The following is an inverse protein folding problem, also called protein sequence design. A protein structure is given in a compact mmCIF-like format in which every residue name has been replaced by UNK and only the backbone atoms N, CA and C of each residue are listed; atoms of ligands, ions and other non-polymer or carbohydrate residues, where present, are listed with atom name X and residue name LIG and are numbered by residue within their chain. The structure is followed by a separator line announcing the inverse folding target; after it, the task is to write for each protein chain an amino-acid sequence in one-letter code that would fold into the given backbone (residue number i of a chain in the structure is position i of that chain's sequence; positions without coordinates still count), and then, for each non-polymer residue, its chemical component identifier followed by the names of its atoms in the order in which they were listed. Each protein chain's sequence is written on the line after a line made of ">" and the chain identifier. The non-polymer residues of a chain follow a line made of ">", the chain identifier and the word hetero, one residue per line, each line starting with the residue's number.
data_IF_572701558810
#
_entry.id   IF_572701558810
#
_cell.length_a   1.000
_cell.length_b   1.000
_cell.length_c   1.000
_cell.angle_alpha   90.00
_cell.angle_beta   90.00
_cell.angle_gamma   90.00
#
_symmetry.space_group_name_H-M   'P 1'
#
loop_
_entity.id
_entity.type
_entity.pdbx_description
1 polymer ?
#
# COMPACT_ATOMS: atom_id res chain seq x y z
N UNK A 1 -21.16 7.00 9.08
CA UNK A 1 -20.01 6.11 8.65
C UNK A 1 -20.98 4.45 8.38
N UNK A 2 -22.19 5.12 7.61
CA UNK A 2 -22.65 3.29 7.53
C UNK A 2 -21.73 2.36 6.20
N UNK A 3 -21.52 1.12 6.60
CA UNK A 3 -20.91 0.07 6.04
C UNK A 3 -19.28 0.24 6.44
N UNK A 4 -19.03 1.22 6.91
CA UNK A 4 -17.35 1.52 7.31
C UNK A 4 -16.82 0.37 8.67
N UNK A 5 -15.56 -0.38 7.82
CA UNK A 5 -14.91 -0.76 9.22
C UNK A 5 -14.93 -0.51 10.13
N UNK A 6 -14.77 -1.38 11.09
CA UNK A 6 -14.79 -0.84 13.05
C UNK A 6 -13.32 -0.70 13.52
N UNK A 7 -12.24 -1.12 12.51
CA UNK A 7 -11.26 -0.39 12.63
C UNK A 7 -11.17 1.28 11.73
N UNK A 8 -11.84 1.56 10.93
CA UNK A 8 -12.19 2.66 10.40
C UNK A 8 -12.67 3.95 11.50
N UNK A 9 -13.65 3.13 12.11
CA UNK A 9 -14.30 4.07 12.92
C UNK A 9 -13.31 4.03 14.03
N UNK A 10 -12.83 3.28 14.94
CA UNK A 10 -11.70 3.41 15.73
C UNK A 10 -10.84 4.35 15.87
N UNK A 11 -10.19 3.93 14.27
CA UNK A 11 -8.99 5.22 13.90
C UNK A 11 -9.89 7.19 13.99
N UNK A 12 -10.73 6.92 13.24
CA UNK A 12 -11.27 8.12 13.22
C UNK A 12 -12.05 9.13 14.87
N UNK A 13 -12.58 8.13 15.27
CA UNK A 13 -12.77 8.35 16.84
C UNK A 13 -11.75 9.10 17.67
N UNK A 14 -10.23 7.96 17.64
CA UNK A 14 -9.39 7.86 18.50
C UNK A 14 -8.49 9.36 18.15
N UNK A 15 -8.53 9.66 16.38
CA UNK A 15 -7.90 10.75 15.86
C UNK A 15 -8.79 12.03 16.58
N UNK A 16 -10.10 12.11 16.57
CA UNK A 16 -10.89 13.00 17.30
C UNK A 16 -10.44 13.45 18.84
N UNK A 17 -10.47 12.44 19.37
CA UNK A 17 -10.49 12.20 20.95
C UNK A 17 -9.02 12.78 21.42
N UNK A 18 -8.36 12.62 20.11
CA UNK A 18 -6.59 12.94 21.15
C UNK A 18 -6.76 14.44 20.00
N UNK A 19 -7.15 15.36 19.64
CA UNK A 19 -7.74 16.15 18.44
C UNK A 19 -6.25 16.89 17.78
N UNK A 20 -6.02 15.60 16.95
CA UNK A 20 -4.77 15.95 16.02
C UNK A 20 -5.50 16.61 15.06
N UNK A 21 -4.44 17.49 14.29
CA UNK A 21 -5.21 18.12 13.15
C UNK A 21 -4.55 17.41 11.96
N UNK A 22 -5.70 16.64 11.50
CA UNK A 22 -5.68 15.43 10.38
C UNK A 22 -6.90 16.19 9.62
N UNK A 23 -6.70 15.77 7.77
CA UNK A 23 -7.25 15.36 6.42
C UNK A 23 -7.32 14.42 5.59
N UNK A 24 -8.89 14.00 5.28
CA UNK A 24 -8.39 13.11 3.86
C UNK A 24 -7.83 14.40 3.03
N UNK A 25 -7.31 14.05 2.60
CA UNK A 25 -6.26 15.15 1.57
C UNK A 25 -6.75 15.31 -0.02
N UNK A 26 -6.91 13.59 -0.51
CA UNK A 26 -7.29 13.69 -1.73
C UNK A 26 -8.18 12.70 -2.43
N UNK A 27 -8.92 12.66 -3.06
CA UNK A 27 -10.11 11.89 -3.63
C UNK A 27 -10.81 11.56 -2.72
N UNK A 28 -11.56 12.85 -2.91
CA UNK A 28 -12.84 13.07 -1.80
C UNK A 28 -13.99 12.43 -2.48
N UNK A 29 -13.92 13.04 -3.77
CA UNK A 29 -14.86 12.17 -4.90
C UNK A 29 -15.51 10.50 -4.39
N UNK A 30 -14.73 9.93 -4.26
CA UNK A 30 -15.25 8.63 -3.65
C UNK A 30 -14.46 8.37 -2.22
N UNK A 31 -14.77 9.50 -1.53
CA UNK A 31 -14.70 8.61 -0.04
C UNK A 31 -15.05 7.91 0.29
N UNK A 32 -16.44 7.58 0.31
CA UNK A 32 -16.72 6.08 0.92
C UNK A 32 -16.32 4.74 0.44
N UNK A 33 -15.72 4.72 -0.78
CA UNK A 33 -15.35 3.73 -1.20
C UNK A 33 -13.42 3.87 0.08
N UNK A 34 -13.08 5.04 0.29
CA UNK A 34 -11.89 4.54 1.02
C UNK A 34 -12.28 4.37 2.54
N UNK A 35 -13.44 4.73 2.89
CA UNK A 35 -13.64 4.68 4.47
C UNK A 35 -14.29 3.22 4.22
N UNK A 36 -14.88 2.56 3.21
CA UNK A 36 -15.18 1.12 3.50
C UNK A 36 -13.96 -0.18 3.40
N UNK A 37 -13.43 0.91 2.94
CA UNK A 37 -11.58 0.05 2.59
C UNK A 37 -11.69 -0.56 1.06
N UNK A 38 -12.40 -0.23 0.19
CA UNK A 38 -12.57 -0.60 -1.29
C UNK A 38 -10.77 0.42 -2.31
N UNK A 39 -10.71 1.38 -1.41
CA UNK A 39 -9.57 2.52 -1.58
C UNK A 39 -8.58 2.37 -0.59
N UNK A 40 -7.66 3.13 -0.53
CA UNK A 40 -6.84 4.10 0.35
C UNK A 40 -6.85 4.91 1.00
N UNK A 41 -7.12 4.98 1.97
CA UNK A 41 -7.29 6.20 3.28
C UNK A 41 -5.84 7.41 3.07
N UNK A 42 -6.24 8.25 2.22
CA UNK A 42 -5.26 9.58 2.02
C UNK A 42 -5.28 10.26 2.80
N UNK A 43 -4.33 10.29 4.30
CA UNK A 43 -4.09 11.47 5.34
C UNK A 43 -3.12 11.71 5.86
N UNK A 44 -3.49 13.18 5.51
CA UNK A 44 -2.85 14.27 6.02
C UNK A 44 -2.75 14.35 7.65
N UNK A 45 -1.50 14.68 7.95
CA UNK A 45 -1.83 15.02 9.79
C UNK A 45 -0.63 15.81 9.75
N UNK A 46 -0.28 16.96 10.88
CA UNK A 46 0.42 17.65 10.97
C UNK A 46 1.52 16.80 11.89
N UNK A 47 2.32 17.17 11.39
CA UNK A 47 4.34 16.50 11.82
C UNK A 47 4.15 16.42 13.81
N UNK A 48 3.82 17.91 14.23
CA UNK A 48 3.44 17.73 15.68
C UNK A 48 2.78 16.37 16.41
N UNK A 49 2.00 16.14 15.47
CA UNK A 49 0.76 15.02 16.20
C UNK A 49 1.33 13.47 16.18
N UNK A 50 2.85 13.47 15.45
CA UNK A 50 3.15 12.18 14.77
C UNK A 50 3.08 11.11 15.35
N UNK A 51 3.87 11.41 16.98
CA UNK A 51 3.85 10.65 18.23
C UNK A 51 2.62 10.08 18.91
N UNK A 52 1.79 10.86 18.95
CA UNK A 52 0.41 10.61 19.33
C UNK A 52 -0.10 9.71 18.54
N UNK A 53 -0.25 9.55 17.39
CA UNK A 53 -0.62 9.33 16.11
C UNK A 53 0.27 7.90 16.26
N UNK A 54 1.09 7.79 16.04
CA UNK A 54 1.99 6.69 16.04
C UNK A 54 1.76 5.24 17.14
N UNK A 55 1.25 5.82 18.34
CA UNK A 55 0.38 5.50 19.51
C UNK A 55 -1.02 4.82 18.70
N UNK A 56 -1.60 6.15 18.48
CA UNK A 56 -2.99 5.62 18.23
C UNK A 56 -3.23 4.53 17.01
N UNK A 57 -2.28 4.41 15.88
CA UNK A 57 -2.15 3.55 15.36
C UNK A 57 -1.90 1.99 15.34
N UNK A 58 -0.99 1.80 16.55
CA UNK A 58 -0.85 0.85 17.41
C UNK A 58 -1.82 0.16 17.80
N UNK A 59 -2.39 0.83 18.93
CA UNK A 59 -3.01 0.45 19.81
C UNK A 59 -4.58 0.17 18.79
N UNK A 60 -4.95 1.24 18.00
CA UNK A 60 -6.03 0.31 16.80
C UNK A 60 -5.82 -0.74 15.94
N UNK A 61 -4.38 -0.74 16.08
CA UNK A 61 -4.33 -1.82 15.45
C UNK A 61 -3.43 -2.25 13.86
N UNK A 62 -3.41 -0.93 13.29
CA UNK A 62 -2.17 -1.08 12.32
C UNK A 62 -1.21 -0.60 11.70
N UNK A 63 -0.65 -2.02 11.52
CA UNK A 63 1.19 -1.98 11.52
C UNK A 63 1.57 -1.49 10.19
N UNK A 64 2.83 -1.08 10.63
CA UNK A 64 3.38 -0.40 9.40
C UNK A 64 4.08 -1.10 8.37
N UNK A 65 3.31 -0.80 7.28
CA UNK A 65 4.10 -1.56 6.23
C UNK A 65 5.53 -0.75 5.75
N UNK A 66 6.98 -1.60 5.09
CA UNK A 66 8.34 -1.58 4.75
C UNK A 66 8.41 -1.43 3.14
N UNK A 67 7.76 0.36 2.51
CA UNK A 67 8.46 0.42 1.00
C UNK A 67 9.39 -0.23 0.61
N UNK A 68 9.49 -0.74 -0.12
CA UNK A 68 11.30 -1.05 -1.08
C UNK A 68 11.54 -0.03 -1.19
N UNK A 69 13.25 0.46 -1.09
CA UNK A 69 13.88 1.40 -1.16
C UNK A 69 13.99 2.26 -2.45
N UNK A 70 13.44 1.49 -3.58
CA UNK A 70 12.85 1.92 -4.73
C UNK A 70 11.71 2.72 -4.99
N UNK A 71 10.82 2.51 -3.99
CA UNK A 71 9.49 3.00 -4.11
C UNK A 71 9.09 3.93 -3.18
N UNK A 72 10.05 4.10 -2.01
CA UNK A 72 10.22 4.78 -0.79
C UNK A 72 9.86 6.13 -0.81
N UNK A 73 9.06 7.14 -0.72
CA UNK A 73 8.62 8.44 -0.54
C UNK A 73 9.00 8.78 1.22
N UNK A 74 9.37 10.09 0.78
CA UNK A 74 10.01 10.96 2.29
C UNK A 74 8.47 11.50 2.60
N UNK A 75 8.70 11.23 3.66
CA UNK A 75 7.80 11.48 4.49
C UNK A 75 6.08 11.12 4.47
N UNK A 76 6.01 10.03 3.75
CA UNK A 76 4.63 9.19 3.79
C UNK A 76 5.38 7.78 4.15
N UNK A 77 4.30 7.48 5.38
CA UNK A 77 4.35 6.27 5.80
C UNK A 77 3.20 5.36 5.15
N UNK A 78 3.63 3.87 4.95
CA UNK A 78 2.32 2.70 4.72
C UNK A 78 1.37 2.09 5.89
N UNK A 79 0.35 2.41 6.12
CA UNK A 79 0.28 0.98 7.40
C UNK A 79 -1.52 0.44 6.50
N UNK A 80 -1.28 -1.19 7.38
CA UNK A 80 -1.92 -1.77 6.96
C UNK A 80 -2.98 -2.00 7.98
N UNK A 81 -4.25 -2.28 8.04
CA UNK A 81 -5.29 -3.06 9.57
C UNK A 81 -6.08 -3.81 8.99
N UNK A 82 -6.23 -5.44 9.64
CA UNK A 82 -7.28 -6.20 9.66
C UNK A 82 -8.07 -5.49 10.18
N UNK A 83 -9.55 -5.37 9.25
CA UNK A 83 -10.98 -5.38 10.13
C UNK A 83 -11.38 -6.80 10.61
N UNK A 84 -11.54 -7.12 11.32
CA UNK A 84 -11.57 -8.63 12.35
C UNK A 84 -12.86 -9.13 12.31
N UNK A 85 -13.68 -8.14 11.78
CA UNK A 85 -15.37 -8.43 11.72
C UNK A 85 -15.54 -8.46 10.49
N UNK A 86 -15.07 -7.73 9.24
CA UNK A 86 -14.87 -8.00 8.01
C UNK A 86 -14.29 -9.07 7.79
N UNK A 87 -13.07 -9.40 7.60
CA UNK A 87 -11.91 -9.72 7.38
C UNK A 87 -10.88 -9.34 6.05
N UNK A 88 -11.50 -7.85 6.07
CA UNK A 88 -10.75 -6.42 4.97
C UNK A 88 -9.89 -6.08 5.56
N UNK A 89 -8.81 -5.72 4.57
CA UNK A 89 -7.77 -5.07 5.09
C UNK A 89 -7.94 -3.44 4.36
N UNK A 90 -7.66 -2.71 5.55
CA UNK A 90 -7.71 -1.57 5.43
C UNK A 90 -6.63 -0.88 5.24
N UNK A 91 -6.03 0.23 4.01
CA UNK A 91 -4.95 0.76 3.96
C UNK A 91 -4.68 2.15 3.95
N UNK A 92 -3.74 2.89 4.88
CA UNK A 92 -3.53 4.13 5.11
C UNK A 92 -2.80 4.85 4.36
N UNK A 93 -2.64 5.59 3.37
CA UNK A 93 -1.63 6.00 3.05
C UNK A 93 -1.35 7.61 4.06
N UNK A 94 -0.15 7.44 5.10
CA UNK A 94 -0.27 8.92 5.78
C UNK A 94 1.30 9.29 5.74
N UNK A 95 0.86 11.05 5.31
CA UNK A 95 1.31 11.70 4.92
C UNK A 95 1.63 12.61 5.87
N UNK A 96 2.87 13.26 6.07
CA UNK A 96 3.14 14.25 7.06
C UNK A 96 3.65 14.96 6.31
N UNK A 97 4.03 15.14 4.76
CA UNK A 97 4.33 16.13 3.88
C UNK A 97 4.02 15.62 2.52
N UNK A 98 3.44 16.65 1.67
CA UNK A 98 2.39 16.72 0.62
C UNK A 98 4.05 16.58 -0.59
N UNK A 99 4.24 14.90 -0.73
CA UNK A 99 5.42 15.05 -1.92
C UNK A 99 4.70 14.47 -3.13
N UNK A 100 4.63 15.08 -3.73
CA UNK A 100 4.26 15.53 -5.55
C UNK A 100 5.72 15.05 -6.47
N UNK A 101 5.49 14.36 -7.41
CA UNK A 101 6.61 13.98 -8.44
C UNK A 101 5.76 13.32 -9.59
N UNK A 102 6.65 12.67 -10.32
CA UNK A 102 6.31 11.64 -11.31
C UNK A 102 6.44 9.85 -10.74
N UNK A 103 6.02 9.46 -11.78
CA UNK A 103 6.04 7.46 -11.70
C UNK A 103 7.09 6.92 -11.10
N UNK A 104 9.00 7.74 -11.23
CA UNK A 104 10.20 7.38 -11.02
C UNK A 104 10.40 8.46 -9.76
N UNK A 105 9.91 9.42 -9.50
CA UNK A 105 10.59 10.00 -8.67
C UNK A 105 9.56 11.37 -7.91
N UNK A 106 8.94 11.09 -6.76
CA UNK A 106 8.36 11.93 -5.82
C UNK A 106 9.81 12.96 -5.37
N UNK A 107 9.75 14.01 -5.96
CA UNK A 107 11.16 14.90 -6.10
C UNK A 107 10.36 16.23 -5.15
N UNK A 108 9.48 16.71 -5.29
CA UNK A 108 9.10 17.86 -4.95
C UNK A 108 8.12 18.06 -3.86
N UNK A 109 8.22 19.21 -2.74
CA UNK A 109 7.48 19.26 -1.57
C UNK A 109 6.51 20.45 -1.95
N UNK A 110 4.97 20.48 -1.82
CA UNK A 110 4.02 21.23 -1.77
C UNK A 110 4.02 21.69 -0.18
N UNK A 111 4.56 23.04 0.19
CA UNK A 111 4.68 23.46 1.14
C UNK A 111 3.11 24.29 1.78
N UNK A 112 2.43 23.45 1.71
CA UNK A 112 1.22 23.43 1.85
C UNK A 112 0.27 23.00 2.76
N UNK A 113 0.97 22.34 4.07
CA UNK A 113 -0.04 20.93 4.58
C UNK A 113 -0.46 21.82 5.59
N UNK A 114 -0.10 23.26 6.03
CA UNK A 114 -0.51 24.08 6.78
C UNK A 114 -1.99 24.49 6.74
N UNK A 115 -2.00 24.96 5.52
CA UNK A 115 -3.03 25.74 4.81
C UNK A 115 -4.01 23.84 4.45
N UNK A 116 -4.15 23.51 4.11
CA UNK A 116 -5.05 21.97 3.75
C UNK A 116 -4.81 21.72 5.15
N UNK A 117 -4.71 22.15 6.56
CA UNK A 117 -5.07 21.51 7.54
C UNK A 117 -6.11 22.51 8.05
N UNK A 118 -5.42 23.82 7.90
CA UNK A 118 -6.16 25.23 8.75
C UNK A 118 -7.54 25.04 7.68
N UNK A 119 -7.95 24.75 6.61
CA UNK A 119 -9.30 24.96 6.15
C UNK A 119 -9.88 23.76 5.70
N UNK A 120 -9.35 22.87 6.49
CA UNK A 120 -10.20 21.26 6.40
C UNK A 120 -11.83 21.38 7.22
N UNK A 121 -12.33 20.65 6.55
CA UNK A 121 -13.87 20.81 6.99
C UNK A 121 -14.24 19.27 7.30
N UNK A 122 -15.65 19.34 8.41
CA UNK A 122 -15.65 18.07 8.87
C UNK A 122 -16.86 17.57 8.06
N UNK A 123 -16.72 16.39 6.90
CA UNK A 123 -17.69 15.76 6.65
C UNK A 123 -18.45 14.60 7.53
N UNK A 124 -19.89 15.40 7.99
CA UNK A 124 -20.93 14.22 8.87
C UNK A 124 -21.15 13.41 8.46
N UNK A 125 -21.05 12.86 6.99
CA UNK A 125 -21.66 11.50 6.59
C UNK A 125 -20.30 10.79 6.77
N UNK A 126 -19.08 11.00 6.84
CA UNK A 126 -17.98 9.93 6.74
C UNK A 126 -17.78 10.09 7.81
N UNK A 127 -18.22 10.93 8.97
CA UNK A 127 -17.32 11.71 10.22
C UNK A 127 -16.18 11.70 10.10
N UNK A 128 -15.23 11.82 9.39
CA UNK A 128 -14.14 12.76 9.15
C UNK A 128 -13.62 13.61 8.76
N UNK A 129 -12.57 14.35 8.87
CA UNK A 129 -12.08 15.47 8.14
C UNK A 129 -11.74 15.21 6.85
N UNK A 130 -11.85 16.26 5.93
CA UNK A 130 -11.59 16.30 4.34
C UNK A 130 -10.82 17.64 4.02
N UNK A 131 -10.11 17.68 3.19
CA UNK A 131 -9.20 18.53 2.39
C UNK A 131 -10.99 19.77 1.93
N UNK A 132 -10.66 21.00 2.00
CA UNK A 132 -11.30 21.67 1.46
C UNK A 132 -11.07 21.89 -0.56
N UNK A 133 -12.75 21.75 -1.09
CA UNK A 133 -12.48 21.19 -2.21
C UNK A 133 -11.90 22.17 -3.57
N UNK A 134 -11.79 23.75 -2.79
CA UNK A 134 -10.92 24.39 -3.51
C UNK A 134 -9.26 24.09 -3.58
N UNK A 135 -8.96 23.78 -2.49
CA UNK A 135 -7.68 23.51 -1.88
C UNK A 135 -7.13 21.79 -2.54
N UNK A 136 -8.46 21.16 -2.68
CA UNK A 136 -7.74 19.32 -2.68
C UNK A 136 -8.26 19.63 -4.76
N UNK A 137 -8.62 20.92 -5.20
CA UNK A 137 -8.34 20.70 -6.90
C UNK A 137 -7.53 21.73 -7.18
N UNK A 138 -6.74 22.77 -6.76
CA UNK A 138 -5.54 23.30 -6.91
C UNK A 138 -4.70 21.98 -6.41
N UNK A 139 -4.37 21.17 -5.82
CA UNK A 139 -3.70 20.38 -5.23
C UNK A 139 -3.47 18.86 -6.50
N UNK A 140 -4.69 18.55 -6.76
CA UNK A 140 -4.91 17.59 -7.85
C UNK A 140 -4.18 18.14 -9.17
N UNK A 141 -4.77 19.38 -9.73
CA UNK A 141 -4.13 20.19 -10.73
C UNK A 141 -2.44 20.31 -10.96
N UNK A 142 -2.14 20.80 -9.59
CA UNK A 142 -0.58 21.06 -9.17
C UNK A 142 0.54 19.87 -9.27
N UNK A 143 -0.64 18.92 -9.03
CA UNK A 143 0.43 17.45 -8.94
C UNK A 143 -0.03 16.74 -10.27
N UNK A 144 -1.05 17.38 -11.04
CA UNK A 144 -1.07 16.91 -12.72
C UNK A 144 -0.29 16.83 -13.65
N UNK A 145 0.43 18.31 -12.91
CA UNK A 145 0.99 19.78 -14.22
C UNK A 145 2.99 19.05 -13.50
N UNK A 146 2.99 18.79 -12.20
CA UNK A 146 4.00 18.44 -12.11
C UNK A 146 5.06 17.03 -12.67
N UNK A 147 3.65 15.86 -12.29
CA UNK A 147 3.92 14.94 -13.16
C UNK A 147 4.24 14.47 -14.26
N UNK A 148 3.73 15.93 -14.79
CA UNK A 148 4.06 15.82 -16.78
C UNK A 148 5.40 15.57 -16.99
N UNK A 149 5.52 14.28 -17.72
CA UNK A 149 6.82 13.78 -18.49
C UNK A 149 6.49 14.08 -19.92
N UNK A 150 7.77 13.49 -20.65
CA UNK A 150 7.75 13.18 -21.97
C UNK A 150 6.81 12.45 -22.16
N UNK A 151 6.42 11.08 -21.74
CA UNK A 151 5.32 10.26 -21.79
C UNK A 151 4.17 10.96 -22.59
N UNK A 152 4.23 11.85 -21.53
CA UNK A 152 2.46 12.61 -21.46
C UNK A 152 2.69 13.89 -22.69
N UNK A 153 3.91 13.92 -23.38
CA UNK A 153 3.93 14.68 -24.59
C UNK A 153 3.21 14.12 -25.66
N UNK A 154 4.12 12.58 -26.25
CA UNK A 154 3.97 11.71 -26.52
C UNK A 154 2.50 11.39 -26.75
N UNK A 155 1.60 10.75 -25.59
CA UNK A 155 0.11 11.13 -25.38
C UNK A 155 -0.56 11.76 -25.68
N UNK A 156 0.02 13.24 -25.22
CA UNK A 156 -1.18 14.20 -25.91
C UNK A 156 -0.90 14.21 -27.73
N UNK A 157 0.47 14.76 -28.25
CA UNK A 157 0.36 14.19 -29.25
C UNK A 157 -0.36 13.37 -30.71
N UNK A 158 -0.65 12.05 -29.82
CA UNK A 158 -1.78 11.00 -30.01
C UNK A 158 -2.99 11.58 -29.80
N UNK A 159 -3.28 12.42 -29.59
CA UNK A 159 -5.03 13.16 -29.13
C UNK A 159 -5.12 12.11 -27.47
N UNK A 160 -4.68 11.82 -27.06
CA UNK A 160 -4.98 11.21 -25.84
C UNK A 160 -4.85 11.88 -24.74
N UNK A 161 -5.94 11.84 -23.96
CA UNK A 161 -6.21 12.60 -22.79
C UNK A 161 -4.83 13.07 -21.77
N UNK A 162 -4.79 14.34 -21.45
CA UNK A 162 -3.93 14.55 -20.28
C UNK A 162 -4.23 14.06 -18.91
N UNK A 163 -5.40 13.93 -18.98
CA UNK A 163 -5.75 13.63 -17.27
C UNK A 163 -6.49 11.65 -17.48
N UNK A 164 -6.04 10.95 -16.98
CA UNK A 164 -6.55 9.75 -17.33
C UNK A 164 -8.29 9.68 -16.22
N UNK A 165 -8.83 8.60 -16.83
CA UNK A 165 -10.30 8.46 -16.53
C UNK A 165 -10.69 9.14 -15.00
N UNK A 166 -9.91 8.61 -14.08
CA UNK A 166 -10.31 8.69 -12.65
C UNK A 166 -10.02 10.28 -12.52
N UNK A 167 -8.79 10.79 -12.58
CA UNK A 167 -8.40 12.27 -12.33
C UNK A 167 -9.34 13.38 -12.89
N UNK A 168 -9.79 12.83 -14.00
CA UNK A 168 -11.12 13.45 -14.58
C UNK A 168 -12.00 13.52 -13.86
N UNK A 169 -13.24 12.46 -13.37
CA UNK A 169 -13.51 12.69 -13.07
C UNK A 169 -13.67 13.31 -11.67
N UNK A 170 -12.75 13.11 -11.24
CA UNK A 170 -12.33 13.83 -9.63
C UNK A 170 -12.05 15.44 -10.02
N UNK A 171 -11.67 15.81 -10.95
CA UNK A 171 -11.54 17.39 -11.77
C UNK A 171 -13.11 17.60 -11.50
N UNK A 172 -13.78 16.98 -12.75
CA UNK A 172 -15.26 17.45 -12.69
C UNK A 172 -16.25 17.69 -11.12
N UNK A 173 -16.22 16.61 -10.70
CA UNK A 173 -16.49 16.62 -8.81
C UNK A 173 -16.30 17.59 -8.12
N UNK A 174 -14.64 18.13 -8.34
CA UNK A 174 -14.26 19.02 -7.59
C UNK A 174 -14.40 20.80 -8.24
N UNK A 175 -14.41 20.82 -9.48
CA UNK A 175 -14.82 21.47 -10.50
C UNK A 175 -16.30 22.63 -9.91
N UNK A 176 -17.11 21.15 -9.73
CA UNK A 176 -18.72 21.81 -9.59
C UNK A 176 -18.98 21.73 -8.22
N UNK A 177 -17.65 22.08 -7.28
CA UNK A 177 -17.95 22.06 -6.02
C UNK A 177 -17.16 23.39 -5.44
N UNK A 178 -16.97 23.73 -6.20
CA UNK A 178 -15.82 24.83 -6.02
C UNK A 178 -16.18 26.49 -6.79
N UNK A 179 -16.23 27.87 -5.83
CA UNK A 179 -16.53 29.14 -6.20
C UNK A 179 -15.31 29.51 -7.14
N UNK A 180 -15.36 30.45 -8.11
CA UNK A 180 -14.49 30.81 -8.90
C UNK A 180 -13.42 31.52 -8.06
N UNK A 181 -13.86 32.30 -7.61
CA UNK A 181 -13.15 33.75 -6.46
C UNK A 181 -12.44 33.63 -5.62
N UNK A 182 -13.08 32.21 -4.72
CA UNK A 182 -12.30 31.28 -3.29
C UNK A 182 -11.36 30.68 -4.22
N UNK A 183 -11.62 29.93 -5.18
CA UNK A 183 -10.61 29.51 -5.69
C UNK A 183 -9.29 29.89 -6.60
N UNK A 184 -9.95 31.55 -6.74
CA UNK A 184 -8.88 33.08 -7.23
C UNK A 184 -7.89 33.01 -6.10
N UNK A 185 -8.08 33.62 -4.79
CA UNK A 185 -7.97 33.74 -3.68
C UNK A 185 -7.19 32.59 -2.79
N UNK A 186 -7.35 31.54 -2.83
CA UNK A 186 -6.64 30.71 -2.19
C UNK A 186 -5.28 30.19 -3.49
N UNK A 187 -5.53 29.89 -4.76
CA UNK A 187 -4.50 29.68 -5.49
C UNK A 187 -3.51 30.66 -5.87
N UNK A 188 -4.12 32.27 -5.88
CA UNK A 188 -2.82 33.19 -5.92
C UNK A 188 -1.89 32.93 -5.01
N UNK A 189 -2.22 32.89 -3.58
CA UNK A 189 -1.36 32.53 -2.80
C UNK A 189 -0.44 31.41 -2.89
N UNK A 190 -0.83 30.43 -3.37
CA UNK A 190 -0.13 29.25 -3.56
C UNK A 190 0.78 29.21 -4.73
N UNK A 191 0.47 29.47 -5.88
CA UNK A 191 0.58 29.56 -7.26
C UNK A 191 0.96 30.89 -7.64
N UNK A 192 0.75 31.79 -7.29
CA UNK A 192 0.77 33.07 -7.87
C UNK A 192 -0.40 33.44 -8.89
N UNK A 193 -0.29 34.79 -9.13
CA UNK A 193 -1.68 35.29 -10.26
C UNK A 193 -1.55 34.70 -11.29
N UNK A 194 -0.26 34.51 -12.50
CA UNK A 194 -0.10 33.95 -13.53
C UNK A 194 -0.77 32.36 -13.99
N UNK A 195 -0.02 31.85 -12.53
CA UNK A 195 -0.21 30.18 -12.61
C UNK A 195 -2.04 29.67 -12.45
N UNK A 196 -2.63 31.24 -11.62
CA UNK A 196 -3.90 31.27 -10.95
C UNK A 196 -4.74 31.33 -12.24
N UNK A 197 -4.62 31.95 -13.02
CA UNK A 197 -5.22 32.50 -13.89
C UNK A 197 -5.22 30.99 -15.13
N UNK A 198 -4.10 30.34 -15.35
CA UNK A 198 -4.54 29.27 -15.80
C UNK A 198 -5.05 27.88 -15.35
N UNK A 199 -5.07 27.91 -14.21
CA UNK A 199 -6.16 27.47 -13.04
C UNK A 199 -7.70 27.58 -13.69
N UNK A 200 -8.20 28.58 -13.75
CA UNK A 200 -9.36 29.17 -13.54
C UNK A 200 -9.79 28.70 -15.19
N UNK A 201 -8.53 28.89 -16.32
CA UNK A 201 -8.91 28.35 -17.42
C UNK A 201 -9.28 27.34 -17.36
N UNK A 202 -8.61 26.01 -16.83
CA UNK A 202 -8.68 24.69 -16.87
C UNK A 202 -10.48 24.31 -16.18
N UNK A 203 -10.77 25.09 -15.19
CA UNK A 203 -11.54 24.90 -14.22
C UNK A 203 -13.16 25.22 -15.48
N UNK A 204 -13.11 26.52 -15.99
CA UNK A 204 -13.98 27.12 -17.27
C UNK A 204 -14.22 26.42 -18.38
N UNK A 205 -12.85 25.36 -19.06
CA UNK A 205 -13.04 24.71 -19.80
C UNK A 205 -12.74 23.48 -19.35
N UNK A 206 -11.78 22.42 -19.95
CA UNK A 206 -11.33 21.39 -19.37
C UNK A 206 -9.83 21.52 -19.74
N UNK A 207 -9.25 20.76 -18.53
CA UNK A 207 -7.77 20.82 -18.49
C UNK A 207 -7.08 20.10 -19.64
N UNK A 208 -6.18 21.18 -20.52
CA UNK A 208 -5.36 20.30 -21.53
C UNK A 208 -4.15 20.56 -21.57
N UNK A 209 -3.19 19.16 -22.21
CA UNK A 209 -1.86 19.43 -21.88
C UNK A 209 -0.75 20.69 -22.25
N UNK A 210 -1.38 21.62 -22.67
CA UNK A 210 -0.89 22.32 -23.20
C UNK A 210 -0.99 23.64 -21.77
N UNK A 211 -2.19 23.54 -21.26
CA UNK A 211 -2.18 24.30 -19.93
C UNK A 211 -1.50 23.57 -19.08
N UNK A 212 -1.73 22.20 -18.46
CA UNK A 212 -0.94 21.74 -17.55
C UNK A 212 0.81 22.08 -17.68
N UNK A 213 1.07 21.89 -19.03
CA UNK A 213 2.67 22.34 -19.42
C UNK A 213 2.92 23.88 -18.69
N UNK A 214 2.18 24.83 -19.19
CA UNK A 214 2.08 26.11 -18.74
C UNK A 214 1.90 26.26 -17.45
N UNK A 215 1.28 25.81 -16.73
CA UNK A 215 1.43 25.32 -15.15
C UNK A 215 2.27 25.06 -14.60
N UNK A 216 3.07 24.05 -14.84
CA UNK A 216 4.31 23.04 -15.08
C UNK A 216 5.56 24.24 -14.90
N UNK A 217 5.28 25.09 -15.80
CA UNK A 217 6.31 26.39 -16.19
C UNK A 217 6.72 26.96 -14.77
N UNK A 218 4.88 27.43 -14.80
CA UNK A 218 5.05 28.62 -13.13
C UNK A 218 4.82 28.42 -12.15
N UNK A 219 4.60 27.01 -11.90
CA UNK A 219 4.45 26.70 -10.59
C UNK A 219 5.98 25.62 -10.05
N UNK A 220 6.59 25.36 -10.58
CA UNK A 220 7.96 24.47 -10.73
C UNK A 220 9.17 25.95 -9.94
N UNK A 221 9.24 27.16 -10.38
CA UNK A 221 10.56 27.34 -10.08
C UNK A 221 10.51 27.92 -8.53
N UNK A 222 9.21 28.23 -8.30
CA UNK A 222 9.21 28.73 -6.36
C UNK A 222 9.17 27.29 -5.76
N UNK A 223 9.03 26.35 -6.54
CA UNK A 223 9.18 24.41 -5.93
C UNK A 223 10.50 24.25 -5.61
N UNK A 224 11.50 24.86 -6.43
CA UNK A 224 12.48 24.05 -6.39
C UNK A 224 13.13 24.05 -4.89
N UNK A 225 13.21 25.01 -4.12
CA UNK A 225 13.34 25.43 -2.87
C UNK A 225 13.08 24.24 -2.22
N UNK A 226 12.19 23.38 -2.39
CA UNK A 226 11.40 22.07 -1.60
C UNK A 226 11.91 21.08 -2.58
N UNK A 227 12.75 20.92 -2.96
CA UNK A 227 13.19 19.79 -3.88
C UNK A 227 13.69 18.61 -2.98
N UNK A 228 13.33 17.40 -3.29
CA UNK A 228 14.05 16.53 -2.18
C UNK A 228 15.34 16.44 -2.51
N UNK A 229 15.83 16.24 -4.00
CA UNK A 229 16.68 15.55 -4.87
C UNK A 229 17.52 16.90 -5.81
N UNK A 230 18.74 16.75 -6.35
CA UNK A 230 19.50 17.33 -6.62
C UNK A 230 19.17 17.34 -8.45
N UNK A 231 19.48 18.32 -9.18
CA UNK A 231 18.93 17.72 -10.63
C UNK A 231 19.80 16.72 -11.16
N UNK A 232 21.13 16.71 -10.98
CA UNK A 232 21.57 15.24 -11.41
C UNK A 232 21.34 14.40 -10.76
N UNK A 233 21.29 14.37 -8.85
CA UNK A 233 21.24 12.62 -8.25
C UNK A 233 19.31 12.77 -9.17
N UNK A 234 18.24 13.62 -9.28
CA UNK A 234 17.39 12.90 -9.89
C UNK A 234 16.95 12.34 -11.40
N UNK A 235 17.99 13.16 -12.01
CA UNK A 235 18.16 12.35 -13.66
C UNK A 235 18.80 11.13 -12.81
N UNK A 236 19.83 10.58 -12.42
CA UNK A 236 20.24 9.46 -12.02
C UNK A 236 19.55 8.20 -11.21
N UNK A 237 18.98 8.86 -10.41
CA UNK A 237 17.90 7.62 -9.70
C UNK A 237 16.43 7.56 -10.38
N UNK A 238 16.39 8.20 -11.58
CA UNK A 238 15.51 8.23 -12.92
C UNK A 238 15.61 6.86 -13.49
N UNK A 239 17.04 7.21 -13.79
CA UNK A 239 17.35 6.01 -14.87
C UNK A 239 17.72 4.78 -14.34
N UNK A 240 18.13 4.84 -12.96
CA UNK A 240 18.40 3.65 -11.99
C UNK A 240 16.97 3.00 -11.80
N UNK A 241 15.66 3.61 -11.11
CA UNK A 241 14.57 2.87 -11.06
C UNK A 241 14.05 2.27 -12.30
N UNK A 242 14.03 3.27 -13.50
CA UNK A 242 13.60 2.49 -15.10
C UNK A 242 14.09 1.25 -15.38
N UNK A 243 15.46 0.84 -14.90
CA UNK A 243 16.55 -0.02 -14.66
C UNK A 243 15.86 -1.50 -14.19
N UNK A 244 15.76 -0.77 -12.56
CA UNK A 244 15.50 -1.84 -11.91
C UNK A 244 14.00 -2.53 -11.82
N UNK A 245 13.04 -1.48 -12.32
CA UNK A 245 12.07 -1.77 -12.67
C UNK A 245 11.52 -2.22 -13.87
N UNK A 246 12.28 -2.73 -14.98
CA UNK A 246 12.21 -3.16 -16.18
C UNK A 246 12.74 -4.52 -15.47
N UNK A 247 14.21 -4.62 -14.78
CA UNK A 247 14.31 -5.80 -14.45
C UNK A 247 13.35 -6.60 -13.76
N UNK A 248 12.78 -6.05 -12.92
CA UNK A 248 11.13 -6.39 -12.11
C UNK A 248 10.30 -6.84 -13.02
N UNK A 249 10.05 -6.41 -14.07
CA UNK A 249 9.26 -6.56 -14.86
C UNK A 249 9.52 -8.02 -15.63
N UNK A 250 10.63 -8.12 -16.26
CA UNK A 250 11.22 -8.90 -16.61
C UNK A 250 11.27 -10.12 -15.76
N UNK A 251 11.86 -10.11 -14.77
CA UNK A 251 11.84 -11.33 -13.72
C UNK A 251 10.08 -11.71 -13.39
N UNK A 252 9.80 -10.78 -13.22
CA UNK A 252 7.68 -11.29 -13.06
C UNK A 252 7.49 -11.96 -14.50
N UNK A 253 7.79 -11.60 -15.78
CA UNK A 253 7.84 -12.20 -17.00
C UNK A 253 8.21 -13.33 -17.80
N UNK A 254 9.80 -13.84 -17.40
CA UNK A 254 10.59 -14.54 -17.94
C UNK A 254 11.01 -14.98 -16.90
N UNK A 255 11.99 -14.54 -16.08
CA UNK A 255 12.79 -14.63 -15.13
C UNK A 255 12.58 -15.96 -14.21
N UNK A 256 11.15 -15.61 -13.25
CA UNK A 256 10.60 -16.17 -12.45
C UNK A 256 11.29 -16.17 -10.87
N UNK A 257 12.41 -15.80 -11.12
CA UNK A 257 13.20 -16.58 -10.13
C UNK A 257 13.66 -15.75 -9.16
N UNK A 258 13.80 -14.12 -9.39
CA UNK A 258 14.37 -13.43 -8.35
C UNK A 258 13.32 -12.92 -7.88
N UNK A 259 13.53 -12.93 -6.59
CA UNK A 259 12.32 -11.89 -5.29
C UNK A 259 12.96 -11.00 -5.15
N UNK A 260 12.65 -10.27 -5.47
CA UNK A 260 12.83 -8.65 -5.56
C UNK A 260 10.75 -7.63 -4.69
N UNK A 261 11.25 -7.45 -3.55
CA UNK A 261 10.10 -7.33 -2.70
C UNK A 261 9.76 -5.44 -3.30
N UNK A 262 8.37 -5.67 -3.19
CA UNK A 262 7.92 -3.79 -3.09
C UNK A 262 7.31 -3.52 -2.18
N UNK A 263 6.10 -4.16 -1.32
CA UNK A 263 5.89 -4.17 0.25
C UNK A 263 5.92 -4.75 0.84
N UNK A 264 6.76 -4.34 2.09
CA UNK A 264 7.19 -5.88 3.06
C UNK A 264 6.51 -5.57 4.15
N UNK A 265 6.65 -6.53 4.99
CA UNK A 265 6.34 -6.03 6.54
C UNK A 265 7.92 -5.67 7.10
N UNK A 266 8.28 -4.26 8.40
CA UNK A 266 9.48 -4.40 9.05
C UNK A 266 9.49 -5.27 9.54
N UNK A 267 9.15 -6.31 9.97
CA UNK A 267 9.18 -6.93 11.53
C UNK A 267 9.96 -8.42 10.80
N UNK A 268 10.50 -8.57 9.01
CA UNK A 268 10.65 -9.44 8.33
C UNK A 268 9.47 -9.92 8.06
N UNK A 269 10.00 -11.22 6.74
CA UNK A 269 8.92 -11.86 6.04
C UNK A 269 8.05 -13.40 6.96
N UNK A 270 7.40 -13.58 6.25
CA UNK A 270 6.27 -14.47 7.10
C UNK A 270 6.26 -16.20 6.32
N UNK A 271 6.65 -17.58 7.00
CA UNK A 271 6.52 -18.38 5.87
C UNK A 271 5.34 -19.38 6.51
N UNK A 272 4.31 -19.41 5.78
CA UNK A 272 2.95 -19.89 6.69
C UNK A 272 2.75 -21.39 5.41
N UNK A 273 3.16 -22.32 6.44
CA UNK A 273 2.40 -23.79 5.24
C UNK A 273 1.38 -24.30 5.21
N UNK A 274 0.82 -24.63 4.51
CA UNK A 274 -0.98 -25.61 4.67
C UNK A 274 -0.62 -26.69 4.51
N UNK A 275 -1.36 -27.63 5.57
CA UNK A 275 -1.42 -29.19 5.61
C UNK A 275 -2.47 -29.50 6.03
N UNK A 276 -3.33 -30.51 4.97
CA UNK A 276 -4.68 -31.54 4.97
C UNK A 276 -4.85 -32.31 4.22
N UNK A 277 -5.42 -33.29 4.20
CA UNK A 277 -5.44 -34.46 3.28
C UNK A 277 -6.32 -33.85 1.78
N UNK A 278 -6.87 -33.07 1.96
CA UNK A 278 -7.66 -32.82 0.93
C UNK A 278 -6.79 -30.98 0.28
N UNK A 279 -6.04 -31.83 -1.39
CA UNK A 279 -5.28 -31.01 -2.15
C UNK A 279 -6.17 -29.66 -2.71
N UNK A 280 -7.66 -30.03 -2.83
CA UNK A 280 -8.63 -29.20 -3.71
C UNK A 280 -9.03 -27.80 -2.86
N UNK A 281 -9.39 -27.88 -1.49
CA UNK A 281 -9.71 -27.45 -0.57
C UNK A 281 -8.22 -26.78 0.23
N UNK A 282 -7.44 -27.15 0.23
CA UNK A 282 -6.20 -26.70 0.73
C UNK A 282 -5.65 -25.27 -0.64
N UNK A 283 -5.44 -25.73 -2.03
CA UNK A 283 -5.63 -24.81 -2.89
C UNK A 283 -5.90 -23.93 -3.13
N UNK A 284 -7.36 -23.95 -2.65
CA UNK A 284 -8.27 -23.46 -2.92
C UNK A 284 -8.40 -22.13 -1.80
N UNK A 285 -8.06 -22.48 -0.56
CA UNK A 285 -7.82 -21.46 0.82
C UNK A 285 -6.58 -20.56 0.80
N UNK A 286 -5.31 -21.44 -0.38
CA UNK A 286 -4.25 -21.00 -0.64
C UNK A 286 -4.44 -19.45 -1.57
N UNK A 287 -5.04 -19.75 -2.49
CA UNK A 287 -5.40 -19.00 -3.70
C UNK A 287 -6.38 -17.74 -3.16
N UNK A 288 -7.33 -17.88 -1.99
CA UNK A 288 -8.34 -16.84 -1.43
C UNK A 288 -7.13 -16.01 -0.86
N UNK A 289 -6.42 -16.34 -0.03
CA UNK A 289 -5.10 -15.74 1.18
C UNK A 289 -4.31 -14.58 0.17
N UNK A 290 -4.21 -15.97 -1.06
CA UNK A 290 -2.91 -15.15 -1.72
C UNK A 290 -3.60 -13.51 -2.48
N UNK A 291 -5.13 -13.97 -2.75
CA UNK A 291 -5.65 -12.84 -3.71
C UNK A 291 -6.24 -11.61 -2.61
N UNK A 292 -6.22 -12.11 -1.39
CA UNK A 292 -6.34 -11.17 0.19
C UNK A 292 -5.39 -10.29 0.10
N UNK A 293 -4.11 -11.13 0.62
CA UNK A 293 -2.87 -10.25 0.60
C UNK A 293 -2.53 -9.78 -0.31
N UNK A 294 -2.50 -9.88 -1.93
CA UNK A 294 -1.39 -9.74 -2.93
C UNK A 294 -2.53 -7.89 -3.13
N UNK A 295 -3.63 -7.74 -2.48
CA UNK A 295 -3.90 -6.40 -2.48
C UNK A 295 -3.16 -5.39 -2.16
N UNK A 296 -2.32 -5.56 -1.59
CA UNK A 296 -1.54 -4.27 -0.51
C UNK A 296 0.11 -5.34 -0.39
N UNK A 297 0.23 -6.31 -0.37
CA UNK A 297 1.87 -7.23 0.38
C UNK A 297 2.07 -7.78 -1.09
N UNK A 298 3.26 -7.99 -1.09
CA UNK A 298 4.05 -9.05 -1.99
C UNK A 298 4.13 -10.14 -1.59
N UNK A 299 3.59 -10.96 -2.15
CA UNK A 299 2.95 -12.69 -2.11
C UNK A 299 3.62 -13.51 -2.77
N UNK A 300 4.77 -14.54 -1.99
CA UNK A 300 5.38 -15.65 -3.09
C UNK A 300 4.42 -17.14 -2.78
N UNK A 301 3.27 -17.64 -3.73
CA UNK A 301 3.00 -18.67 -3.31
C UNK A 301 3.71 -19.84 -3.95
N UNK A 302 3.81 -21.01 -3.47
CA UNK A 302 4.67 -22.34 -3.95
C UNK A 302 4.37 -23.49 -3.40
N UNK A 303 3.66 -24.15 -4.36
CA UNK A 303 3.52 -25.70 -4.23
C UNK A 303 4.04 -26.66 -4.01
N UNK A 304 4.11 -27.36 -2.99
CA UNK A 304 4.96 -28.56 -2.91
C UNK A 304 4.68 -29.79 -3.57
N UNK A 305 5.83 -29.96 -4.75
CA UNK A 305 6.02 -31.03 -5.71
C UNK A 305 6.67 -31.98 -5.10
N UNK A 306 6.40 -33.37 -5.40
CA UNK A 306 7.33 -34.60 -5.26
C UNK A 306 8.97 -33.99 -5.58
N UNK A 307 9.36 -35.32 -5.18
CA UNK A 307 11.12 -34.98 -5.91
C UNK A 307 11.98 -34.25 -5.55
N UNK A 308 13.18 -34.23 -6.35
CA UNK A 308 14.33 -33.64 -5.98
C UNK A 308 14.15 -31.54 -6.14
N UNK A 309 12.85 -31.52 -6.57
CA UNK A 309 12.88 -30.19 -6.93
C UNK A 309 12.31 -29.58 -5.83
N UNK A 310 11.53 -30.13 -4.43
CA UNK A 310 11.20 -30.09 -3.12
C UNK A 310 12.49 -28.67 -2.40
N UNK A 311 13.57 -29.70 -2.32
CA UNK A 311 15.04 -28.80 -2.31
C UNK A 311 15.10 -26.82 -2.46
N UNK A 312 15.01 -27.13 -3.35
CA UNK A 312 15.11 -25.83 -4.60
C UNK A 312 13.56 -24.86 -3.89
N UNK A 313 12.49 -25.37 -4.04
CA UNK A 313 11.55 -24.40 -3.26
C UNK A 313 11.76 -23.89 -2.19
N UNK A 314 11.49 -25.11 -1.27
CA UNK A 314 12.02 -24.57 -0.08
C UNK A 314 13.19 -23.39 -0.10
N UNK A 315 14.60 -23.60 -0.77
CA UNK A 315 15.03 -22.63 -0.12
C UNK A 315 14.59 -20.99 -0.92
N UNK A 316 14.23 -21.20 -2.12
CA UNK A 316 13.16 -20.29 -2.78
C UNK A 316 12.63 -19.41 -1.73
N UNK A 317 11.64 -20.06 -0.66
CA UNK A 317 10.58 -19.84 0.11
C UNK A 317 11.74 -18.96 1.10
N UNK A 318 12.92 -19.41 2.15
CA UNK A 318 13.37 -19.01 2.81
C UNK A 318 13.76 -17.58 2.21
N UNK A 319 14.74 -17.73 1.19
CA UNK A 319 14.87 -16.60 0.91
C UNK A 319 14.42 -15.25 0.78
N UNK A 320 12.81 -16.06 0.41
CA UNK A 320 11.47 -14.65 0.44
C UNK A 320 11.08 -14.63 1.53
N UNK A 321 11.01 -15.00 2.35
CA UNK A 321 11.12 -14.89 4.01
C UNK A 321 12.06 -14.28 4.26
N UNK A 322 13.32 -14.32 4.11
CA UNK A 322 14.17 -13.03 4.56
C UNK A 322 14.75 -12.15 3.71
N UNK A 323 13.96 -11.37 2.92
CA UNK A 323 13.54 -10.20 2.13
C UNK A 323 12.30 -9.44 2.68
N UNK A 324 11.61 -10.15 3.51
CA UNK A 324 10.48 -9.62 4.02
C UNK A 324 9.09 -9.91 3.09
N UNK A 325 9.40 -10.71 2.27
CA UNK A 325 8.18 -11.44 1.76
C UNK A 325 7.11 -11.89 2.62
N UNK A 326 5.86 -12.17 1.93
CA UNK A 326 4.61 -13.47 2.71
C UNK A 326 5.15 -14.44 1.73
N UNK A 327 5.10 -15.48 2.34
CA UNK A 327 5.28 -17.00 1.50
C UNK A 327 4.61 -18.18 1.72
N UNK A 328 3.86 -18.44 1.39
CA UNK A 328 2.43 -19.14 1.17
C UNK A 328 3.05 -20.73 0.44
N UNK A 329 3.12 -21.66 1.25
CA UNK A 329 3.64 -23.07 1.35
C UNK A 329 2.32 -23.80 1.05
N UNK A 330 2.69 -24.53 -0.23
CA UNK A 330 1.15 -25.66 -0.32
C UNK A 330 1.69 -27.01 0.17
N UNK A 331 1.59 -27.25 1.30
CA UNK A 331 2.20 -29.06 2.09
C UNK A 331 2.94 -28.73 3.04
N UNK A 332 2.95 -29.41 3.50
CA UNK A 332 4.34 -29.48 4.73
C UNK A 332 5.63 -29.87 3.99
N UNK A 333 6.48 -29.08 4.25
CA UNK A 333 8.24 -29.74 3.59
C UNK A 333 8.25 -30.43 5.19
N UNK A 334 7.83 -31.97 4.87
CA UNK A 334 8.66 -33.10 5.80
C UNK A 334 10.32 -32.72 5.55
N UNK A 335 11.13 -32.01 6.36
CA UNK A 335 12.01 -31.96 6.30
C UNK A 335 13.16 -33.01 6.07
N UNK A 336 14.28 -32.60 5.43
CA UNK A 336 14.85 -33.94 4.41
C UNK A 336 14.55 -35.36 5.62
N UNK A 337 14.65 -35.89 5.11
CA UNK A 337 14.54 -37.36 5.92
C UNK A 337 15.94 -37.76 6.10
N UNK A 338 16.66 -37.54 7.19
CA UNK A 338 17.43 -38.00 7.51
C UNK A 338 18.54 -39.23 7.37
N UNK A 339 17.77 -39.76 6.38
CA UNK A 339 18.39 -40.99 5.06
C UNK A 339 19.07 -39.96 4.11
N UNK A 340 20.31 -39.48 4.08
CA UNK A 340 21.60 -39.42 3.56
C UNK A 340 22.96 -39.29 4.53
N UNK A 341 23.67 -40.18 4.05
CA UNK A 341 24.84 -39.86 5.16
C UNK A 341 25.41 -38.98 4.90
N UNK A 342 26.59 -38.26 5.55
CA UNK A 342 27.12 -37.63 5.74
C UNK A 342 27.52 -36.03 5.11
N UNK A 343 25.97 -35.61 4.21
CA UNK A 343 25.69 -34.37 3.97
C UNK A 343 26.05 -33.22 5.00
N UNK A 344 26.74 -32.01 4.96
CA UNK A 344 27.19 -31.29 6.53
C UNK A 344 25.19 -30.67 6.65
N UNK A 345 24.71 -30.75 7.71
CA UNK A 345 23.59 -29.95 8.16
C UNK A 345 23.82 -28.31 8.23
N UNK A 346 22.66 -27.52 6.70
CA UNK A 346 23.46 -26.60 6.84
C UNK A 346 21.80 -25.94 7.80
N UNK A 347 22.15 -24.82 8.04
CA UNK A 347 21.49 -23.67 8.89
C UNK A 347 19.72 -23.28 8.32
N UNK A 348 19.63 -24.02 7.08
CA UNK A 348 18.56 -23.57 6.60
C UNK A 348 17.60 -24.47 6.67
N UNK A 349 18.17 -26.17 6.79
CA UNK A 349 17.10 -26.91 6.39
C UNK A 349 16.58 -27.59 8.12
N UNK A 350 16.75 -26.94 8.81
CA UNK A 350 16.24 -26.72 10.22
C UNK A 350 15.53 -25.39 10.57
N UNK A 351 15.27 -24.93 9.61
CA UNK A 351 14.44 -23.78 10.04
C UNK A 351 12.53 -24.01 10.02
N UNK A 352 11.88 -24.00 11.01
CA UNK A 352 10.41 -24.10 10.62
C UNK A 352 9.44 -23.29 9.82
N UNK A 353 8.64 -23.45 9.03
CA UNK A 353 7.54 -22.54 8.88
C UNK A 353 6.96 -21.43 10.38
N UNK A 354 6.97 -20.40 10.31
CA UNK A 354 6.58 -19.29 11.14
C UNK A 354 4.88 -19.41 11.54
N UNK A 355 4.11 -20.12 10.71
CA UNK A 355 2.87 -20.61 10.65
C UNK A 355 2.62 -22.33 9.90
N UNK A 356 1.60 -23.16 10.72
CA UNK A 356 1.03 -23.96 10.06
C UNK A 356 -0.41 -24.03 10.08
N UNK A 357 -0.78 -24.22 9.03
CA UNK A 357 -2.27 -24.32 8.95
C UNK A 357 -2.55 -25.69 8.68
N UNK A 358 -3.58 -26.06 9.23
CA UNK A 358 -4.01 -27.09 9.43
C UNK A 358 -5.24 -27.52 8.84
N UNK A 359 -6.03 -28.52 8.32
CA UNK A 359 -7.13 -28.27 7.15
C UNK A 359 -7.96 -29.93 7.67
N UNK A 360 -6.92 -30.62 9.03
CA UNK A 360 -7.78 -32.06 9.15
C UNK A 360 -8.78 -32.24 9.30
N UNK A 361 -9.38 -33.49 9.38
CA UNK A 361 -11.01 -34.16 9.46
C UNK A 361 -11.42 -33.61 10.65
N UNK A 362 -10.50 -34.43 11.71
CA UNK A 362 -10.93 -35.10 13.34
C UNK A 362 -9.28 -34.54 13.46
N UNK A 363 -8.88 -34.58 14.82
CA UNK A 363 -7.89 -34.19 15.65
C UNK A 363 -6.94 -35.85 15.96
N UNK A 364 -6.06 -35.72 15.37
CA UNK A 364 -5.10 -37.05 15.47
C UNK A 364 -4.45 -37.09 16.99
N UNK A 365 -5.14 -38.01 17.64
CA UNK A 365 -4.15 -38.59 19.02
C UNK A 365 -2.82 -38.57 18.67
N UNK A 366 -2.10 -38.18 19.58
CA UNK A 366 -0.81 -38.56 19.64
C UNK A 366 0.10 -37.83 18.76
N UNK A 367 0.00 -35.82 18.41
CA UNK A 367 1.45 -35.58 18.73
C UNK A 367 1.83 -35.38 20.03
N UNK A 368 2.37 -36.64 20.42
CA UNK A 368 3.34 -35.99 21.61
C UNK A 368 4.66 -35.32 21.40
N UNK A 369 4.88 -34.39 22.01
CA UNK A 369 5.62 -33.50 21.68
C UNK A 369 7.12 -33.88 21.74
N UNK A 370 7.72 -33.90 20.72
CA UNK A 370 9.01 -34.37 20.53
C UNK A 370 9.72 -32.95 20.71
N UNK A 371 10.85 -33.53 21.72
CA UNK A 371 11.79 -32.23 22.78
C UNK A 371 12.09 -31.11 22.04
N UNK A 372 12.18 -30.34 22.43
CA UNK A 372 13.32 -29.11 21.56
C UNK A 372 13.22 -28.45 20.69
N UNK A 373 12.45 -28.00 19.95
CA UNK A 373 12.67 -27.40 18.90
C UNK A 373 11.48 -25.66 18.73
N UNK A 374 12.09 -24.68 18.33
CA UNK A 374 11.08 -23.55 18.65
C UNK A 374 9.65 -23.60 18.30
N UNK A 375 8.46 -23.36 18.68
CA UNK A 375 7.27 -23.49 19.19
C UNK A 375 6.88 -23.32 17.38
N UNK A 376 6.61 -24.26 16.56
CA UNK A 376 5.49 -23.95 16.13
C UNK A 376 4.03 -23.27 16.57
N UNK A 377 3.87 -22.08 15.36
CA UNK A 377 2.52 -21.57 16.23
C UNK A 377 1.26 -22.54 14.80
N UNK A 378 0.50 -23.26 15.56
CA UNK A 378 -0.53 -24.06 14.72
C UNK A 378 -1.97 -24.07 14.95
N UNK A 379 -2.25 -23.48 13.98
CA UNK A 379 -3.86 -23.35 13.56
C UNK A 379 -4.58 -24.57 13.36
N UNK A 380 -5.30 -24.95 14.34
CA UNK A 380 -6.95 -26.08 13.91
C UNK A 380 -7.80 -25.10 12.70
N UNK A 381 -7.74 -25.22 12.09
CA UNK A 381 -9.34 -25.00 10.78
C UNK A 381 -10.39 -26.38 11.06
N UNK A 382 -11.49 -25.98 12.28
CA UNK A 382 -12.56 -27.04 12.02
C UNK A 382 -13.20 -27.26 10.63
N UNK A 383 -13.51 -28.49 10.27
CA UNK A 383 -13.47 -29.14 9.45
C UNK A 383 -15.16 -29.06 9.27
N UNK A 384 -16.19 -28.67 9.70
CA UNK A 384 -17.24 -28.19 9.80
C UNK A 384 -17.24 -26.05 9.40
N UNK A 385 -16.46 -25.55 9.41
CA UNK A 385 -15.90 -24.56 8.40
C UNK A 385 -16.58 -24.27 7.23
N UNK A 386 -17.02 -23.23 6.88
CA UNK A 386 -17.89 -22.67 5.76
C UNK A 386 -16.00 -22.03 5.36
N UNK A 387 -15.98 -22.37 3.65
CA UNK A 387 -14.63 -21.60 3.51
C UNK A 387 -14.36 -20.02 4.10
N UNK A 388 -15.47 -19.76 4.18
CA UNK A 388 -15.67 -17.55 4.55
C UNK A 388 -15.03 -17.95 6.02
N UNK A 389 -15.73 -18.60 7.21
CA UNK A 389 -14.93 -18.82 8.31
C UNK A 389 -13.82 -19.39 8.39
N UNK A 390 -13.34 -20.38 7.54
CA UNK A 390 -12.03 -20.87 7.44
C UNK A 390 -11.05 -19.17 7.24
N UNK A 391 -11.35 -19.02 6.07
CA UNK A 391 -10.80 -17.87 5.98
C UNK A 391 -10.35 -16.97 6.95
N UNK A 392 -11.63 -16.25 7.14
CA UNK A 392 -11.11 -15.49 8.47
C UNK A 392 -10.31 -15.97 10.05
N UNK A 393 -10.45 -17.29 9.88
CA UNK A 393 -9.55 -17.80 11.04
C UNK A 393 -8.52 -17.74 10.32
N UNK A 394 -8.08 -18.11 9.09
CA UNK A 394 -6.80 -17.48 8.89
C UNK A 394 -6.10 -16.40 8.42
N UNK A 395 -6.75 -15.45 8.23
CA UNK A 395 -6.60 -14.07 8.48
C UNK A 395 -6.12 -13.32 9.85
N UNK A 396 -6.83 -13.73 10.60
CA UNK A 396 -6.75 -13.55 12.01
C UNK A 396 -5.34 -14.09 13.06
N UNK A 397 -5.23 -15.09 12.45
CA UNK A 397 -3.79 -15.68 13.10
C UNK A 397 -3.06 -15.29 11.76
N UNK A 398 -2.82 -15.10 10.70
CA UNK A 398 -1.98 -14.44 10.09
C UNK A 398 -1.42 -12.95 10.19
N UNK A 399 -2.93 -12.28 10.68
CA UNK A 399 -2.32 -10.35 11.33
C UNK A 399 -2.11 -11.13 12.99
N UNK A 400 -1.79 -11.92 13.55
CA UNK A 400 -0.92 -12.09 14.80
C UNK A 400 -0.07 -12.04 14.92
N UNK A 401 0.61 -12.55 13.68
CA UNK A 401 1.64 -12.83 13.24
C UNK A 401 2.41 -12.09 12.38
N UNK A 402 2.01 -10.99 11.59
CA UNK A 402 2.49 -9.77 11.45
C UNK A 402 2.99 -8.80 12.60
#
# INVERSE_FOLDING_TARGET
>A
MSGAPRIVRELTSALHAARLSYCHWKGNARLQEAVVGLRDLDILVDRDGALALSEILATVGFKRLASSPWETVPALEDYLALDSDTGRLVHLHLHYRLTVGDSFLSGYRLPWEALVLSTRHFDTTMAMYVADPHIELVLLIARQAIRLGPIDRIAAWLGRPCLGALARSDFRWLAARTNAHRLAELSEGLLGKEATRLLLDMVSGEPSYRLLRALKRRATPPLNAYRTYTRAGAVARRGMRAVVGLAVALNRRILRSLVIPGRTLPSGGLLIAFEGDDDNKRATLVDRIAAWLTWKLDVLVLHGGGGDGRRATWRKAFRARSRGMIVLYDGCPEGPSLDTGNAPERAWDADPPDLVINLQRAPRPDALTSEGRPTRHTVEIDPDHSPEQALLVVQRALWQEV
#
